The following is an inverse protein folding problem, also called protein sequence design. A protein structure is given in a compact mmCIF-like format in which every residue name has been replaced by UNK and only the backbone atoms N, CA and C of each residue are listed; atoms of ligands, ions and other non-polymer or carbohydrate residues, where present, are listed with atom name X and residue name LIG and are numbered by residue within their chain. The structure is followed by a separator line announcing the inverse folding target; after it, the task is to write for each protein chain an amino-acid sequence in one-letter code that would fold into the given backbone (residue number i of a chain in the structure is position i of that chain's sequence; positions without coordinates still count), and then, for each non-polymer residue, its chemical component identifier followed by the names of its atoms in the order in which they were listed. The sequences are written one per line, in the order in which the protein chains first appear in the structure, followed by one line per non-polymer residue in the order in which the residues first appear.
data_IF_402050609870
#
_entry.id   IF_402050609870
#
_cell.length_a   1.000
_cell.length_b   1.000
_cell.length_c   1.000
_cell.angle_alpha   90.00
_cell.angle_beta   90.00
_cell.angle_gamma   90.00
#
_symmetry.space_group_name_H-M   'P 1'
#
loop_
_entity.id
_entity.type
_entity.pdbx_description
1 polymer ?
#
# COMPACT_ATOMS: atom_id res chain seq x y z
N UNK A 1 34.95 -58.93 27.96
CA UNK A 1 35.20 -57.77 26.86
C UNK A 1 34.45 -56.94 26.32
N UNK A 2 34.45 -56.18 27.37
CA UNK A 2 33.11 -54.81 26.88
C UNK A 2 34.10 -53.51 26.17
N UNK A 3 33.52 -53.51 24.80
CA UNK A 3 33.77 -52.17 23.85
C UNK A 3 33.33 -51.07 24.33
N UNK A 4 34.33 -50.05 24.71
CA UNK A 4 33.92 -48.23 25.21
C UNK A 4 34.01 -48.24 23.51
N UNK A 5 32.48 -47.51 23.34
CA UNK A 5 31.83 -46.27 22.22
C UNK A 5 31.84 -45.50 22.72
N UNK A 6 33.15 -44.59 22.03
CA UNK A 6 33.40 -43.18 22.47
C UNK A 6 32.31 -41.98 21.07
N UNK A 7 31.48 -41.47 21.95
CA UNK A 7 30.48 -40.83 21.19
C UNK A 7 31.32 -39.65 21.08
N UNK A 8 31.82 -39.01 19.34
CA UNK A 8 31.93 -38.10 19.39
C UNK A 8 31.18 -36.99 18.79
N UNK A 9 30.91 -36.29 19.98
CA UNK A 9 29.65 -35.20 19.70
C UNK A 9 30.40 -33.86 19.30
N UNK A 10 30.03 -34.34 17.25
CA UNK A 10 30.66 -33.01 16.76
C UNK A 10 30.08 -31.43 17.10
N UNK A 11 30.16 -30.72 17.93
CA UNK A 11 30.08 -29.13 18.21
C UNK A 11 29.97 -27.86 16.90
N UNK A 12 30.04 -28.51 16.19
CA UNK A 12 30.83 -27.71 14.90
C UNK A 12 29.78 -27.56 14.12
N UNK A 13 28.13 -28.22 13.64
CA UNK A 13 27.32 -27.96 13.34
C UNK A 13 26.08 -27.09 13.88
N UNK A 14 26.31 -26.39 14.65
CA UNK A 14 24.79 -25.67 15.41
C UNK A 14 25.81 -24.35 15.01
N UNK A 15 26.68 -24.10 15.26
CA UNK A 15 27.17 -22.37 14.50
C UNK A 15 26.75 -21.72 13.58
N UNK A 16 26.89 -22.98 11.98
CA UNK A 16 27.15 -22.91 10.78
C UNK A 16 25.74 -22.63 10.38
N UNK A 17 24.90 -22.63 11.03
CA UNK A 17 23.35 -22.77 10.64
C UNK A 17 23.35 -21.56 10.64
N UNK A 18 23.25 -19.84 11.47
CA UNK A 18 22.94 -18.54 12.10
C UNK A 18 23.74 -17.99 11.37
N UNK A 19 24.69 -18.84 10.59
CA UNK A 19 25.28 -17.27 9.30
C UNK A 19 24.53 -17.26 7.81
N UNK A 20 23.45 -18.50 7.41
CA UNK A 20 23.13 -18.46 6.54
C UNK A 20 21.49 -17.80 6.24
N UNK A 21 20.76 -17.35 7.68
CA UNK A 21 20.12 -16.51 7.95
C UNK A 21 20.61 -15.13 8.15
N UNK A 22 20.79 -14.08 6.65
CA UNK A 22 21.10 -12.88 7.33
C UNK A 22 20.23 -12.26 8.46
N UNK A 23 20.85 -11.75 9.60
CA UNK A 23 20.09 -11.19 10.52
C UNK A 23 18.81 -10.39 9.98
N UNK A 24 17.61 -10.72 10.59
CA UNK A 24 16.38 -9.83 10.02
C UNK A 24 16.53 -8.38 10.51
N UNK A 25 15.70 -7.79 9.32
CA UNK A 25 15.74 -6.09 9.75
C UNK A 25 15.56 -5.74 10.59
N UNK A 26 16.47 -4.78 11.89
CA UNK A 26 16.04 -4.11 13.08
C UNK A 26 14.54 -4.04 13.41
N UNK A 27 13.51 -4.50 13.78
CA UNK A 27 12.31 -3.79 14.18
C UNK A 27 11.88 -2.08 14.13
N UNK A 28 10.89 -1.53 13.53
CA UNK A 28 11.16 -0.21 13.04
C UNK A 28 11.10 0.71 13.88
N UNK A 29 10.47 0.15 14.98
CA UNK A 29 10.49 1.29 16.33
C UNK A 29 11.90 0.99 17.52
N UNK A 30 12.71 0.52 16.84
CA UNK A 30 14.13 0.32 17.22
C UNK A 30 15.30 1.81 16.32
N UNK A 31 14.52 2.06 15.30
CA UNK A 31 15.17 2.88 14.32
C UNK A 31 15.00 4.76 14.78
N UNK A 32 14.11 5.13 15.43
CA UNK A 32 13.80 5.93 16.17
C UNK A 32 14.38 6.55 17.33
N UNK A 33 14.47 7.59 17.57
CA UNK A 33 15.13 8.47 18.43
C UNK A 33 15.04 9.43 18.84
N UNK A 34 14.76 10.02 20.34
CA UNK A 34 14.44 11.45 20.97
C UNK A 34 15.04 11.28 22.15
N UNK A 35 15.36 12.44 22.67
CA UNK A 35 16.46 12.66 23.98
C UNK A 35 15.19 12.00 25.24
N UNK A 36 15.42 11.26 26.16
CA UNK A 36 15.10 10.31 27.21
C UNK A 36 13.60 9.95 27.30
N UNK A 37 13.73 9.15 25.60
CA UNK A 37 12.38 9.10 25.38
C UNK A 37 12.96 7.16 25.12
N UNK A 38 12.03 6.04 26.55
CA UNK A 38 12.16 4.65 26.67
C UNK A 38 11.48 4.05 25.37
N UNK A 39 11.42 3.07 25.10
CA UNK A 39 11.06 1.98 24.19
C UNK A 39 9.90 2.01 23.93
N UNK A 40 9.05 1.62 25.05
CA UNK A 40 7.75 1.73 25.02
C UNK A 40 7.03 3.28 24.83
N UNK A 41 7.73 4.72 24.73
CA UNK A 41 7.63 5.94 24.30
C UNK A 41 7.69 6.18 22.88
N UNK A 42 8.40 5.67 22.02
CA UNK A 42 8.71 5.19 21.43
C UNK A 42 7.70 4.27 19.88
N UNK A 43 7.28 3.17 20.92
CA UNK A 43 6.07 2.86 20.61
C UNK A 43 4.59 3.17 20.52
N UNK A 44 4.64 3.66 21.61
CA UNK A 44 3.49 4.72 21.60
C UNK A 44 3.45 5.88 20.93
N UNK A 45 4.45 6.35 20.41
CA UNK A 45 4.26 7.66 19.09
C UNK A 45 3.91 7.01 18.08
N UNK A 46 4.92 5.88 17.68
CA UNK A 46 4.37 5.01 16.44
C UNK A 46 3.13 4.93 16.52
N UNK A 47 2.31 4.28 17.61
CA UNK A 47 0.86 3.82 17.34
C UNK A 47 0.28 5.20 17.29
N UNK A 48 0.21 6.58 17.79
CA UNK A 48 -0.11 7.34 17.58
C UNK A 48 0.00 8.03 16.51
N UNK A 49 1.32 7.70 15.38
CA UNK A 49 1.22 8.32 14.14
C UNK A 49 0.66 7.16 13.13
N UNK A 50 -0.08 6.53 13.63
CA UNK A 50 -0.33 5.18 12.66
C UNK A 50 0.41 4.38 12.10
N UNK A 51 1.50 4.31 12.69
CA UNK A 51 2.91 2.83 12.23
C UNK A 51 2.57 1.69 12.82
N UNK A 52 2.70 0.68 12.56
CA UNK A 52 2.76 -0.70 12.94
C UNK A 52 3.67 -0.91 13.99
N UNK A 53 3.42 -1.01 15.20
CA UNK A 53 4.78 -1.50 15.95
C UNK A 53 5.62 -2.46 15.60
N UNK A 54 4.86 -3.68 15.18
CA UNK A 54 5.72 -4.89 14.64
C UNK A 54 4.96 -5.39 13.44
N UNK A 55 4.68 -4.37 12.42
CA UNK A 55 4.55 -4.90 11.15
C UNK A 55 5.58 -4.22 10.59
N UNK A 56 5.18 -4.78 9.06
CA UNK A 56 5.91 -3.81 7.81
C UNK A 56 5.42 -2.68 7.59
N UNK A 57 6.00 -1.64 6.92
CA UNK A 57 5.25 -0.23 6.52
C UNK A 57 5.10 -0.94 5.05
N UNK A 58 5.15 -1.80 4.31
CA UNK A 58 4.67 -1.98 2.94
C UNK A 58 3.56 -2.70 2.73
N UNK A 59 2.94 -2.75 3.85
CA UNK A 59 1.64 -3.25 3.84
C UNK A 59 0.29 -1.51 3.97
N UNK A 60 1.04 -0.58 3.55
CA UNK A 60 0.27 0.65 3.15
C UNK A 60 0.93 1.59 2.52
N UNK A 61 -0.03 2.69 1.39
CA UNK A 61 0.88 3.29 0.48
C UNK A 61 1.81 4.07 0.77
N UNK A 62 2.91 4.57 -0.51
CA UNK A 62 3.85 4.78 0.10
C UNK A 62 3.45 6.86 0.52
N UNK A 63 2.01 6.92 0.10
CA UNK A 63 2.37 8.29 0.74
C UNK A 63 1.28 8.22 2.15
N UNK A 64 0.56 7.25 2.70
CA UNK A 64 0.51 6.81 4.23
C UNK A 64 1.48 6.58 5.14
N UNK A 65 2.52 5.92 4.32
CA UNK A 65 4.07 5.75 4.93
C UNK A 65 4.76 6.81 4.99
N UNK A 66 5.06 7.84 4.18
CA UNK A 66 5.20 9.21 4.08
C UNK A 66 4.64 10.08 5.48
N UNK A 67 3.40 10.18 5.54
CA UNK A 67 2.51 10.93 6.41
C UNK A 67 3.16 10.09 7.85
N UNK A 68 2.93 8.68 7.78
CA UNK A 68 3.48 8.35 9.62
C UNK A 68 4.74 8.43 9.47
N UNK A 69 5.98 8.81 8.59
CA UNK A 69 7.33 9.20 9.00
C UNK A 69 7.28 10.53 9.60
N UNK A 70 6.67 11.45 8.68
CA UNK A 70 6.38 12.88 8.86
C UNK A 70 5.78 13.52 10.54
N UNK A 71 4.83 12.40 11.00
CA UNK A 71 4.27 12.47 12.35
C UNK A 71 4.87 12.17 13.19
N UNK A 72 6.18 11.15 12.83
CA UNK A 72 7.40 10.97 13.79
C UNK A 72 7.83 11.98 14.02
N UNK A 73 8.61 12.61 13.20
CA UNK A 73 9.39 14.00 13.02
C UNK A 73 8.54 14.92 13.54
N UNK A 74 7.15 15.07 13.55
CA UNK A 74 6.66 16.22 14.44
C UNK A 74 6.77 16.26 15.62
N UNK A 75 6.40 14.72 16.05
CA UNK A 75 6.83 14.45 17.16
C UNK A 75 7.79 14.50 18.06
N UNK A 76 9.03 14.93 17.40
CA UNK A 76 10.60 15.53 18.28
C UNK A 76 11.33 14.24 17.84
N UNK A 77 10.84 13.32 16.64
CA UNK A 77 11.82 12.37 16.66
C UNK A 77 12.74 12.06 15.66
N UNK A 78 13.76 11.90 15.77
CA UNK A 78 14.90 11.31 14.28
C UNK A 78 15.18 9.76 14.23
N UNK A 79 15.73 9.69 13.06
CA UNK A 79 15.64 8.03 12.70
C UNK A 79 17.08 8.39 12.34
N UNK A 80 17.70 6.91 13.71
CA UNK A 80 19.17 6.90 13.78
C UNK A 80 20.06 6.92 12.49
N UNK A 81 19.77 6.03 11.48
CA UNK A 81 19.64 5.61 10.15
C UNK A 81 20.02 7.45 8.97
N UNK A 82 19.66 8.10 9.70
CA UNK A 82 19.70 9.46 9.12
C UNK A 82 18.89 9.43 7.60
N UNK A 83 18.23 8.49 7.88
CA UNK A 83 16.79 8.59 6.87
C UNK A 83 16.06 9.40 6.48
N UNK A 84 15.81 9.98 5.17
CA UNK A 84 15.26 11.06 4.66
C UNK A 84 14.15 11.01 3.70
N UNK A 85 12.99 10.86 4.47
CA UNK A 85 12.13 10.13 3.29
C UNK A 85 11.51 10.66 2.11
N UNK A 86 11.50 12.31 1.90
CA UNK A 86 11.33 13.05 1.07
C UNK A 86 12.61 13.28 0.09
N UNK A 87 13.86 12.90 0.44
CA UNK A 87 14.80 13.56 -0.45
C UNK A 87 14.78 11.89 -1.42
N UNK A 88 14.17 10.88 -1.23
CA UNK A 88 14.29 10.10 -1.97
C UNK A 88 12.55 9.67 -2.82
N UNK A 89 11.80 10.34 -2.39
CA UNK A 89 10.38 10.25 -2.90
C UNK A 89 9.79 11.23 -3.33
N UNK A 90 10.83 11.77 -4.28
CA UNK A 90 10.33 13.65 -4.38
C UNK A 90 9.03 13.84 -4.53
N UNK A 91 8.34 13.01 -5.61
CA UNK A 91 7.20 13.41 -6.11
C UNK A 91 6.04 13.10 -5.16
N UNK A 92 6.06 12.31 -4.15
CA UNK A 92 5.11 11.62 -3.35
C UNK A 92 4.34 13.04 -3.16
N UNK A 93 2.73 13.13 -2.96
CA UNK A 93 2.07 14.33 -2.15
C UNK A 93 2.25 14.81 -1.10
N UNK A 94 2.55 13.92 0.09
CA UNK A 94 3.11 14.40 1.60
C UNK A 94 4.33 15.22 1.24
N UNK A 95 5.33 14.77 0.71
CA UNK A 95 6.78 15.43 0.43
C UNK A 95 6.46 16.58 -0.76
N UNK A 96 5.38 16.47 -1.19
CA UNK A 96 5.53 17.45 -2.12
C UNK A 96 4.97 18.94 -1.49
N UNK A 97 4.09 18.51 -0.29
CA UNK A 97 3.27 19.58 0.49
C UNK A 97 4.63 19.93 1.37
N UNK A 98 5.39 18.97 2.26
CA UNK A 98 6.50 19.67 3.21
C UNK A 98 7.16 20.43 2.20
N UNK A 99 7.32 20.62 1.09
CA UNK A 99 8.30 21.56 0.77
C UNK A 99 8.15 22.66 -0.10
N UNK A 100 6.82 22.72 -0.59
CA UNK A 100 5.84 23.86 -0.45
C UNK A 100 5.35 24.96 0.57
N UNK A 101 5.34 23.89 1.98
CA UNK A 101 4.88 24.66 3.07
C UNK A 101 3.57 24.73 3.05
N UNK A 102 2.69 23.99 2.22
CA UNK A 102 1.21 24.47 2.13
C UNK A 102 0.20 23.07 1.68
N UNK A 103 -0.62 22.68 2.03
CA UNK A 103 -1.79 21.42 1.56
C UNK A 103 -1.90 21.74 -0.13
N UNK A 104 -2.30 20.47 -0.63
CA UNK A 104 -1.72 20.54 -2.61
C UNK A 104 -3.17 21.31 -3.21
N UNK A 105 -3.73 21.54 -4.00
CA UNK A 105 -4.60 21.90 -4.83
C UNK A 105 -5.05 20.73 -5.03
N UNK A 106 -5.91 20.43 -5.52
CA UNK A 106 -6.58 19.14 -6.32
C UNK A 106 -5.76 19.14 -7.48
N UNK A 107 -5.95 20.06 -8.59
CA UNK A 107 -5.11 19.97 -9.34
C UNK A 107 -4.13 19.75 -9.30
N UNK A 108 -3.09 20.35 -8.68
CA UNK A 108 -2.11 19.80 -8.11
C UNK A 108 -1.43 18.49 -7.77
N UNK A 109 -2.50 18.09 -7.10
CA UNK A 109 -2.21 16.25 -6.20
C UNK A 109 -2.43 15.69 -7.55
N UNK A 110 -3.71 15.59 -8.47
CA UNK A 110 -4.12 15.07 -9.56
C UNK A 110 -2.68 14.95 -10.69
N UNK A 111 -1.52 16.20 -10.89
CA UNK A 111 -0.84 16.32 -11.85
C UNK A 111 0.49 15.21 -11.16
N UNK A 112 0.70 14.79 -9.98
CA UNK A 112 1.66 14.32 -9.60
C UNK A 112 1.59 12.97 -9.90
N UNK A 113 2.86 12.12 -10.50
CA UNK A 113 3.01 11.07 -10.92
C UNK A 113 3.10 10.12 -9.75
N UNK A 114 2.07 9.14 -10.35
CA UNK A 114 1.50 7.66 -9.25
C UNK A 114 2.51 6.22 -9.77
N UNK A 115 3.34 6.24 -9.20
CA UNK A 115 3.99 5.04 -9.19
C UNK A 115 3.56 3.27 -8.51
N UNK A 116 2.48 3.12 -8.21
CA UNK A 116 2.25 2.40 -7.47
C UNK A 116 1.22 0.94 -8.79
N UNK A 117 1.27 1.59 -10.10
CA UNK A 117 0.53 1.03 -10.71
C UNK A 117 1.13 0.68 -11.87
N UNK A 118 1.93 -0.43 -12.09
CA UNK A 118 2.88 -1.24 -13.46
C UNK A 118 2.54 -0.75 -14.57
N UNK A 119 0.96 -0.96 -14.94
CA UNK A 119 0.46 -0.76 -15.98
C UNK A 119 0.47 1.06 -16.27
N UNK A 120 1.28 1.57 -15.71
CA UNK A 120 1.81 2.88 -16.02
C UNK A 120 3.00 2.84 -16.34
N UNK A 121 3.89 2.18 -16.09
CA UNK A 121 4.84 2.25 -16.25
C UNK A 121 5.86 1.91 -17.45
N UNK A 122 6.55 3.03 -18.12
CA UNK A 122 7.13 3.01 -18.86
C UNK A 122 8.31 1.73 -18.91
N UNK A 123 8.88 0.90 -20.00
CA UNK A 123 9.87 -0.35 -20.27
C UNK A 123 10.17 0.03 -20.80
N UNK A 124 12.10 0.35 -20.10
CA UNK A 124 13.05 0.60 -20.85
C UNK A 124 13.40 -0.27 -21.58
N UNK A 125 14.27 0.12 -22.71
CA UNK A 125 14.86 -0.80 -23.78
C UNK A 125 16.14 -1.58 -22.66
N UNK A 126 16.02 -2.93 -23.22
CA UNK A 126 16.53 -4.05 -22.68
C UNK A 126 16.73 -4.13 -20.91
N UNK A 127 15.98 -3.60 -20.43
CA UNK A 127 15.44 -3.98 -18.90
C UNK A 127 15.40 -4.99 -18.62
N UNK A 128 15.33 -6.26 -19.79
CA UNK A 128 14.31 -7.63 -19.48
C UNK A 128 12.83 -7.27 -19.03
N UNK A 129 12.19 -6.82 -19.31
CA UNK A 129 10.69 -6.66 -18.92
C UNK A 129 9.96 -6.42 -19.80
N UNK A 130 8.64 -6.77 -20.15
CA UNK A 130 7.81 -7.16 -21.32
C UNK A 130 6.20 -6.73 -21.04
N UNK A 131 5.77 -6.55 -21.61
CA UNK A 131 4.15 -5.70 -21.46
C UNK A 131 3.53 -6.66 -20.45
N UNK A 132 3.06 -8.25 -20.96
CA UNK A 132 2.50 -9.07 -19.80
C UNK A 132 3.01 -8.56 -18.34
N UNK A 133 4.06 -8.38 -17.96
CA UNK A 133 4.48 -8.17 -16.65
C UNK A 133 3.81 -6.79 -16.14
N UNK A 134 3.34 -6.16 -16.81
CA UNK A 134 3.15 -4.49 -16.55
C UNK A 134 0.97 -5.01 -16.29
N UNK A 135 0.43 -5.92 -16.81
CA UNK A 135 -1.13 -6.93 -16.28
C UNK A 135 -1.03 -6.07 -14.56
N UNK A 136 -1.38 -5.72 -14.48
CA UNK A 136 -1.85 -5.44 -12.87
C UNK A 136 -3.12 -5.58 -12.21
N UNK A 137 -3.97 -5.97 -13.03
CA UNK A 137 -5.86 -6.34 -13.15
C UNK A 137 -5.79 -7.87 -13.55
N UNK A 138 -7.01 -8.40 -12.55
CA UNK A 138 -7.89 -9.45 -12.75
C UNK A 138 -9.55 -9.49 -12.76
N UNK A 139 -10.02 -10.16 -13.62
CA UNK A 139 -11.32 -10.56 -13.38
C UNK A 139 -12.03 -10.84 -11.84
N UNK A 140 -12.83 -9.99 -11.06
CA UNK A 140 -13.39 -10.02 -9.85
C UNK A 140 -13.54 -12.15 -9.83
N UNK A 141 -13.61 -12.19 -8.66
CA UNK A 141 -13.12 -13.62 -8.26
C UNK A 141 -12.36 -15.02 -8.93
N UNK A 142 -11.17 -14.16 -9.86
CA UNK A 142 -10.52 -14.99 -10.39
C UNK A 142 -9.88 -15.72 -9.85
N UNK A 143 -9.56 -16.97 -9.81
CA UNK A 143 -8.01 -17.66 -9.25
C UNK A 143 -6.83 -16.31 -9.01
N UNK A 144 -5.97 -16.91 -8.01
CA UNK A 144 -5.17 -15.85 -7.72
C UNK A 144 -3.54 -16.82 -7.78
N UNK A 145 -3.44 -17.97 -8.23
CA UNK A 145 -3.13 -19.40 -8.26
C UNK A 145 -1.94 -18.90 -9.88
N UNK A 146 -0.51 -19.00 -9.62
CA UNK A 146 -0.02 -18.48 -10.23
C UNK A 146 -0.48 -19.23 -12.12
N UNK A 147 -0.80 -20.69 -11.99
CA UNK A 147 -1.02 -21.46 -13.29
C UNK A 147 -1.90 -20.66 -13.59
N UNK A 148 -2.79 -19.91 -13.45
CA UNK A 148 -3.80 -19.13 -14.37
C UNK A 148 -3.25 -17.46 -14.35
N UNK A 149 -2.60 -17.72 -14.44
CA UNK A 149 -1.80 -15.66 -14.61
C UNK A 149 -1.99 -15.38 -16.00
N UNK A 150 -1.42 -16.18 -16.53
CA UNK A 150 -1.39 -16.12 -18.26
C UNK A 150 -3.13 -16.30 -18.74
N UNK A 151 -3.92 -16.88 -18.39
CA UNK A 151 -5.21 -16.86 -18.32
C UNK A 151 -5.78 -15.28 -18.07
N UNK A 152 -6.06 -15.09 -16.68
CA UNK A 152 -6.08 -13.73 -16.46
C UNK A 152 -5.52 -12.34 -16.84
N UNK A 153 -4.66 -12.71 -17.38
CA UNK A 153 -3.74 -11.62 -18.08
C UNK A 153 -4.35 -11.61 -19.29
N UNK A 154 -4.51 -11.96 -20.25
CA UNK A 154 -5.42 -12.48 -21.40
C UNK A 154 -6.66 -11.53 -21.45
N UNK A 155 -7.78 -12.14 -20.55
CA UNK A 155 -8.55 -11.45 -20.36
C UNK A 155 -8.33 -9.88 -19.88
N UNK A 156 -7.57 -9.67 -18.98
CA UNK A 156 -7.59 -7.79 -18.67
C UNK A 156 -6.82 -7.19 -19.51
N UNK A 157 -6.08 -7.66 -20.47
CA UNK A 157 -5.30 -6.98 -21.32
C UNK A 157 -6.03 -5.52 -21.76
N UNK A 158 -6.86 -6.30 -22.79
CA UNK A 158 -7.99 -5.47 -23.80
C UNK A 158 -9.24 -4.60 -22.86
N UNK A 159 -9.24 -4.75 -21.99
CA UNK A 159 -9.86 -4.07 -20.78
C UNK A 159 -9.30 -2.93 -20.68
N UNK A 160 -7.86 -2.94 -19.99
CA UNK A 160 -6.41 -1.82 -19.36
C UNK A 160 -7.26 -0.91 -20.50
N UNK A 161 -6.50 -0.99 -21.78
CA UNK A 161 -6.27 -0.52 -23.15
C UNK A 161 -7.53 0.34 -23.07
N UNK A 162 -8.95 -0.65 -23.49
CA UNK A 162 -10.17 0.36 -23.38
C UNK A 162 -10.29 1.46 -22.42
N UNK A 163 -9.68 1.29 -20.96
CA UNK A 163 -9.70 2.01 -19.82
C UNK A 163 -8.68 2.83 -20.18
N UNK A 164 -7.72 2.96 -21.07
CA UNK A 164 -6.54 4.37 -21.21
C UNK A 164 -5.48 3.95 -20.99
N UNK A 165 -5.35 2.97 -20.38
CA UNK A 165 -4.00 2.20 -20.04
C UNK A 165 -3.30 2.29 -21.58
N UNK A 166 -1.81 2.65 -21.25
CA UNK A 166 -0.71 3.01 -22.61
C UNK A 166 -0.85 1.86 -23.53
N UNK A 167 -0.88 1.49 -24.76
CA UNK A 167 -1.12 0.47 -25.69
C UNK A 167 0.46 0.39 -26.93
N UNK A 168 1.14 -0.45 -26.92
CA UNK A 168 1.27 -1.42 -25.85
C UNK A 168 1.59 -1.09 -24.09
N UNK A 169 1.67 -1.82 -23.15
CA UNK A 169 2.01 -1.49 -21.92
C UNK A 169 3.30 -0.76 -21.61
N UNK A 170 3.59 -0.07 -21.26
CA UNK A 170 4.95 0.67 -21.20
C UNK A 170 5.30 1.12 -22.03
N UNK A 171 4.96 1.56 -23.26
CA UNK A 171 5.28 2.02 -24.60
C UNK A 171 5.18 3.60 -24.38
N UNK A 172 4.90 4.52 -22.98
CA UNK A 172 4.49 5.49 -22.05
C UNK A 172 5.98 6.11 -22.46
N UNK A 173 6.33 7.45 -22.49
CA UNK A 173 7.60 7.62 -22.22
C UNK A 173 7.80 8.16 -20.59
N UNK A 174 6.52 8.88 -19.87
CA UNK A 174 6.41 9.26 -18.78
C UNK A 174 5.23 8.36 -18.28
N UNK A 175 5.73 8.44 -16.65
CA UNK A 175 5.09 7.98 -15.30
C UNK A 175 3.36 8.58 -15.37
N UNK A 176 2.21 7.87 -15.77
CA UNK A 176 1.06 8.41 -15.60
C UNK A 176 0.68 9.20 -14.48
N UNK A 177 -0.79 9.96 -14.27
CA UNK A 177 -0.59 11.18 -13.32
C UNK A 177 -1.58 10.50 -12.56
N UNK A 178 -1.80 11.16 -11.41
CA UNK A 178 -2.52 10.58 -10.02
C UNK A 178 -3.96 10.80 -10.57
N UNK A 179 -4.70 11.74 -11.15
CA UNK A 179 -5.69 12.15 -12.05
C UNK A 179 -5.95 10.82 -13.48
N UNK A 180 -5.37 10.96 -13.61
CA UNK A 180 -5.12 9.83 -15.03
C UNK A 180 -5.43 8.54 -14.73
N UNK A 181 -4.36 8.17 -13.83
CA UNK A 181 -4.69 6.60 -13.61
C UNK A 181 -6.12 6.42 -12.41
N UNK A 182 -6.13 7.44 -11.36
CA UNK A 182 -7.40 7.47 -11.09
C UNK A 182 -8.72 6.72 -11.98
N UNK A 183 -8.73 7.74 -12.96
CA UNK A 183 -9.54 7.56 -13.67
C UNK A 183 -9.72 6.46 -14.54
N UNK A 184 -8.51 5.59 -15.17
CA UNK A 184 -8.75 4.49 -15.74
C UNK A 184 -8.73 3.41 -14.70
N UNK A 185 -8.35 3.30 -13.66
CA UNK A 185 -8.19 2.26 -12.31
C UNK A 185 -10.51 2.20 -12.28
N UNK A 186 -11.02 3.73 -12.13
CA UNK A 186 -12.29 3.31 -11.78
C UNK A 186 -13.33 2.62 -13.05
N UNK A 187 -12.89 2.87 -14.45
CA UNK A 187 -13.20 2.24 -15.45
C UNK A 187 -13.30 0.59 -15.24
N UNK A 188 -11.91 -0.05 -14.52
CA UNK A 188 -11.66 -1.07 -14.39
C UNK A 188 -12.40 -2.20 -13.74
N UNK A 189 -12.51 -1.20 -12.39
CA UNK A 189 -13.43 -1.08 -11.56
C UNK A 189 -15.15 -1.43 -12.17
N UNK A 190 -15.51 -0.61 -12.68
CA UNK A 190 -16.82 -0.64 -13.52
C UNK A 190 -16.79 -1.47 -14.35
N UNK A 191 -15.68 -2.23 -15.10
CA UNK A 191 -15.40 -3.30 -15.69
C UNK A 191 -16.10 -4.44 -15.24
N UNK A 192 -16.17 -4.93 -14.28
CA UNK A 192 -15.74 -6.05 -12.86
C UNK A 192 -14.61 -6.68 -12.87
N UNK A 193 -13.37 -5.97 -13.16
CA UNK A 193 -12.05 -6.41 -12.42
C UNK A 193 -11.54 -5.72 -11.50
N UNK A 194 -10.42 -6.64 -10.39
CA UNK A 194 -9.87 -5.77 -9.37
C UNK A 194 -8.53 -6.53 -9.10
N UNK A 195 -7.99 -5.31 -8.55
CA UNK A 195 -6.35 -5.12 -9.30
C UNK A 195 -5.32 -6.57 -8.36
N UNK A 196 -4.40 -6.93 -8.97
CA UNK A 196 -4.22 -7.98 -8.24
C UNK A 196 -3.82 -7.43 -6.68
N UNK A 197 -2.75 -6.33 -6.82
CA UNK A 197 -2.40 -5.85 -5.78
C UNK A 197 -3.40 -4.93 -5.20
N UNK A 198 -4.05 -4.46 -4.31
CA UNK A 198 -4.69 -3.43 -2.90
C UNK A 198 -4.24 -2.30 -3.67
N UNK A 199 -2.76 -2.24 -2.90
CA UNK A 199 -1.78 -1.02 -2.77
C UNK A 199 -1.78 -0.05 -3.85
N UNK A 200 -2.29 -0.46 -5.50
CA UNK A 200 -1.97 0.25 -6.24
C UNK A 200 -2.95 0.76 -6.81
N UNK A 201 -4.21 1.11 -5.71
CA UNK A 201 -5.34 1.91 -6.10
C UNK A 201 -5.01 3.25 -5.70
N UNK A 202 -5.12 4.37 -6.46
CA UNK A 202 -5.13 5.53 -6.18
C UNK A 202 -6.01 6.06 -5.36
N UNK A 203 -7.56 5.31 -5.11
CA UNK A 203 -8.17 6.17 -4.35
C UNK A 203 -8.15 5.60 -3.12
N UNK A 204 -7.19 4.88 -2.55
CA UNK A 204 -6.57 4.90 -1.03
C UNK A 204 -5.98 5.63 -0.65
N UNK A 205 -5.13 6.07 -0.71
CA UNK A 205 -4.22 7.16 -0.14
C UNK A 205 -5.30 8.69 -0.66
N UNK A 206 -6.32 9.27 -1.95
CA UNK A 206 -6.22 9.96 -2.46
C UNK A 206 -7.68 10.25 -2.98
N UNK A 207 -8.72 9.77 -1.78
CA UNK A 207 -10.18 9.40 -2.01
C UNK A 207 -10.73 11.08 -2.91
N UNK A 208 -9.94 11.82 -2.17
CA UNK A 208 -10.93 12.91 -3.21
C UNK A 208 -10.62 13.22 -4.47
N UNK A 209 -9.45 12.68 -5.20
CA UNK A 209 -9.36 12.83 -6.78
C UNK A 209 -10.53 12.28 -7.09
N UNK A 210 -10.67 13.33 -8.20
CA UNK A 210 -12.03 13.20 -9.43
C UNK A 210 -11.59 11.87 -10.15
N UNK A 211 -11.34 11.21 -10.49
CA UNK A 211 -11.58 9.96 -10.80
C UNK A 211 -11.78 8.88 -9.64
N UNK A 212 -11.96 8.92 -8.37
CA UNK A 212 -12.16 8.24 -7.42
C UNK A 212 -13.65 8.50 -6.77
N UNK A 213 -14.06 9.44 -7.60
CA UNK A 213 -15.69 9.95 -7.01
C UNK A 213 -16.73 8.76 -7.98
N UNK A 214 -17.03 7.69 -7.38
CA UNK A 214 -18.25 7.09 -8.03
C UNK A 214 -19.14 6.95 -6.91
N UNK A 215 -20.38 6.77 -7.79
CA UNK A 215 -22.05 6.89 -6.94
C UNK A 215 -21.72 5.85 -5.52
N UNK A 216 -21.56 6.80 -4.31
CA UNK A 216 -22.10 5.67 -3.36
C UNK A 216 -23.70 5.73 -3.61
N UNK A 217 -23.79 4.52 -4.16
CA UNK A 217 -25.17 3.52 -3.94
C UNK A 217 -25.39 4.03 -2.40
N UNK A 218 -26.12 4.91 -2.19
CA UNK A 218 -26.38 5.31 -0.45
C UNK A 218 -27.20 4.06 -0.66
N UNK A 219 -26.76 2.83 0.41
CA UNK A 219 -27.04 1.93 0.95
C UNK A 219 -27.79 2.59 2.33
N UNK A 220 -28.32 3.19 2.58
CA UNK A 220 -29.16 3.73 4.12
C UNK A 220 -30.50 2.89 3.56
N UNK A 221 -30.71 2.19 4.24
CA UNK A 221 -32.25 1.77 4.71
C UNK A 221 -32.06 0.27 4.65
N UNK A 222 -31.04 -0.50 5.11
CA UNK A 222 -32.06 -1.62 5.60
C UNK A 222 -32.04 -1.68 7.24
N UNK A 223 -32.33 -0.86 8.02
CA UNK A 223 -32.63 -0.62 9.09
C UNK A 223 -33.69 -1.51 9.75
N UNK A 224 -34.28 -2.84 9.72
CA UNK A 224 -35.59 -3.60 10.56
C UNK A 224 -35.79 -2.52 11.02
N UNK A 225 -37.16 -1.50 11.15
CA UNK A 225 -37.54 -0.88 12.44
C UNK A 225 -38.71 -1.99 12.82
N UNK A 226 -38.09 -2.52 14.20
CA UNK A 226 -38.98 -3.40 14.97
C UNK A 226 -40.07 -2.30 15.38
N UNK A 227 -41.45 -2.29 15.35
CA UNK A 227 -42.62 -2.31 15.88
C UNK A 227 -42.60 -1.67 16.87
N UNK A 228 -42.42 -0.44 17.23
CA UNK A 228 -42.40 -0.33 19.03
C UNK A 228 -44.31 -0.07 19.41
N UNK A 229 -44.78 -0.86 20.02
CA UNK A 229 -46.38 -0.56 20.31
C UNK A 229 -46.68 0.73 21.15
N UNK A 230 -47.68 0.90 20.48
CA UNK A 230 -48.47 2.39 21.48
C UNK A 230 -48.63 1.92 22.25
N UNK A 231 -48.01 3.14 22.89
CA UNK A 231 -48.61 3.81 24.48
C UNK A 231 -49.53 3.69 24.97
N UNK A 232 -50.70 2.98 26.28
CA UNK A 232 -51.73 3.11 26.76
C UNK A 232 -52.47 4.25 26.69
N UNK A 233 -53.24 4.81 26.61
CA UNK A 233 -54.19 5.64 26.75
C UNK A 233 -54.07 6.36 28.26
N UNK A 234 -54.80 7.54 28.49
CA UNK A 234 -54.99 8.35 29.88
C UNK A 234 -56.18 7.42 30.04
N UNK A 235 -56.26 7.53 31.05
CA UNK A 235 -57.10 6.83 32.72
C UNK A 235 -57.80 8.27 32.76
N UNK A 236 -59.01 8.18 32.59
CA UNK A 236 -59.77 9.49 33.07
C UNK A 236 -60.12 9.31 34.81
N UNK A 237 -59.73 9.81 35.22
CA UNK A 237 -60.06 10.44 36.84
C UNK A 237 -59.38 10.98 37.89
#
# INVERSE_FOLDING_TARGET
MLRKTQLIAFPGLIASVLLLTGCPPPAEFTQWQRTATSVDGVKLAMAECGEPVGGSLTRYPINVRVLHFQCMQRLGFKRKDRFKFCEVMKNVPACVEERQGHPLSLSQLEALPFTADDGFYPIKPNSGRFESMQVSWRKVGASKHFSVQIANDHEALPVMYACGYPKPLGSNLEIGSIGATAKAQRCMIDHGFEPKNALMLVCLPYPTVTGCQGTVAETKGAATSTSAAPPPAPRDR
#
